data_IF_109564541523
#
_entry.id   IF_109564541523
#
_cell.length_a   1.000
_cell.length_b   1.000
_cell.length_c   1.000
_cell.angle_alpha   90.00
_cell.angle_beta   90.00
_cell.angle_gamma   90.00
#
_symmetry.space_group_name_H-M   'P 1'
#
loop_
_entity.id
_entity.type
_entity.pdbx_description
1 polymer ?
#
# COMPACT_ATOMS: atom_id res chain seq x y z
N UNK A 1 23.65 24.14 -0.52
CA UNK A 1 22.84 24.04 0.24
C UNK A 1 21.99 23.21 -1.17
N UNK A 2 22.06 23.94 -2.25
CA UNK A 2 21.00 23.50 -2.99
C UNK A 2 21.52 21.72 -3.96
N UNK A 3 22.93 21.43 -3.79
CA UNK A 3 23.21 20.04 -4.34
C UNK A 3 22.77 19.10 -3.32
N UNK A 4 22.35 19.61 -2.19
CA UNK A 4 22.04 18.22 -1.46
C UNK A 4 20.49 18.12 -1.55
N UNK A 5 19.78 18.89 -1.81
CA UNK A 5 18.30 18.17 -2.02
C UNK A 5 18.35 17.90 -3.40
N UNK A 6 19.03 18.46 -4.56
CA UNK A 6 19.07 17.34 -5.61
C UNK A 6 19.28 15.87 -5.48
N UNK A 7 20.64 15.46 -4.92
CA UNK A 7 20.87 14.30 -4.77
C UNK A 7 19.66 13.55 -3.81
N UNK A 8 19.20 14.42 -2.75
CA UNK A 8 17.90 13.13 -2.13
C UNK A 8 17.00 13.32 -2.65
N UNK A 9 16.88 14.07 -3.51
CA UNK A 9 15.42 13.88 -4.59
C UNK A 9 15.52 12.79 -5.41
N UNK A 10 16.77 13.00 -6.48
CA UNK A 10 16.69 11.70 -7.24
C UNK A 10 16.83 10.29 -6.22
N UNK A 11 17.37 10.06 -5.00
CA UNK A 11 17.58 8.86 -4.02
C UNK A 11 15.72 8.69 -3.82
N UNK A 12 15.09 9.66 -3.59
CA UNK A 12 13.85 9.49 -2.99
C UNK A 12 12.90 8.99 -4.20
N UNK A 13 13.14 9.68 -5.79
CA UNK A 13 13.03 9.57 -6.50
C UNK A 13 13.06 7.60 -7.30
N UNK A 14 14.19 7.26 -7.15
CA UNK A 14 14.68 5.97 -6.96
C UNK A 14 13.97 4.86 -6.18
N UNK A 15 14.07 5.56 -4.95
CA UNK A 15 12.72 4.31 -4.08
C UNK A 15 11.65 4.36 -4.77
N UNK A 16 10.66 5.39 -5.00
CA UNK A 16 9.49 5.56 -5.60
C UNK A 16 9.64 4.54 -7.26
N UNK A 17 10.07 4.35 -7.35
CA UNK A 17 10.42 3.40 -8.73
C UNK A 17 10.82 2.67 -8.36
N UNK A 18 11.19 1.63 -7.35
CA UNK A 18 10.97 0.34 -6.54
C UNK A 18 9.91 0.47 -6.38
N UNK A 19 9.39 1.29 -5.42
CA UNK A 19 7.83 0.97 -5.17
C UNK A 19 6.66 0.91 -6.27
N UNK A 20 7.16 1.43 -7.39
CA UNK A 20 6.42 1.63 -8.72
C UNK A 20 6.21 -0.23 -8.86
N UNK A 21 7.48 -0.75 -8.39
CA UNK A 21 7.45 -2.16 -9.20
C UNK A 21 7.24 -2.98 -8.23
N UNK A 22 7.07 -2.58 -7.05
CA UNK A 22 6.17 -3.70 -5.98
C UNK A 22 4.99 -3.38 -6.43
N UNK A 23 4.35 -2.25 -6.50
CA UNK A 23 2.84 -2.24 -6.79
C UNK A 23 2.33 -3.01 -7.68
N UNK A 24 3.24 -3.08 -8.78
CA UNK A 24 2.63 -3.34 -10.60
C UNK A 24 2.93 -5.07 -9.85
N UNK A 25 4.31 -5.74 -9.28
CA UNK A 25 3.94 -7.11 -9.01
C UNK A 25 2.98 -7.37 -8.26
N UNK A 26 2.70 -6.56 -7.02
CA UNK A 26 1.33 -6.76 -6.29
C UNK A 26 -0.05 -6.89 -7.04
N UNK A 27 0.10 -6.61 -7.83
CA UNK A 27 -1.61 -6.26 -9.14
C UNK A 27 -1.65 -7.93 -9.73
N UNK A 28 -0.29 -7.75 -10.37
CA UNK A 28 -0.03 -8.81 -11.11
C UNK A 28 -0.55 -10.17 -10.10
N UNK A 29 0.04 -10.26 -8.85
CA UNK A 29 -0.57 -11.49 -8.09
C UNK A 29 -1.94 -11.45 -7.98
N UNK A 30 -2.95 -10.74 -7.91
CA UNK A 30 -4.61 -11.32 -8.13
C UNK A 30 -4.89 -11.55 -9.28
N UNK A 31 -4.08 -11.74 -10.36
CA UNK A 31 -4.40 -12.18 -11.65
C UNK A 31 -4.02 -13.53 -12.30
N UNK A 32 -2.58 -14.08 -11.30
CA UNK A 32 -2.17 -14.88 -11.68
C UNK A 32 -1.84 -16.25 -11.13
N UNK A 33 -1.93 -17.12 -11.50
CA UNK A 33 -1.60 -18.50 -10.68
C UNK A 33 -0.08 -18.31 -9.69
N UNK A 34 0.48 -17.75 -10.15
CA UNK A 34 1.54 -17.16 -9.23
C UNK A 34 1.76 -16.50 -8.40
N UNK A 35 0.55 -16.27 -8.02
CA UNK A 35 -0.08 -15.54 -7.15
C UNK A 35 1.00 -14.71 -6.11
N UNK A 36 1.04 -15.80 -4.94
CA UNK A 36 2.04 -16.29 -3.62
C UNK A 36 3.48 -15.64 -3.99
N UNK A 37 4.19 -16.21 -4.98
CA UNK A 37 5.46 -15.97 -5.21
C UNK A 37 5.93 -14.15 -6.10
N UNK A 38 4.74 -14.03 -6.58
CA UNK A 38 4.43 -12.29 -6.99
C UNK A 38 4.62 -11.46 -5.54
N UNK A 39 3.76 -11.66 -4.70
CA UNK A 39 2.94 -11.39 -3.46
C UNK A 39 4.31 -11.27 -2.72
N UNK A 40 5.61 -12.19 -2.60
CA UNK A 40 6.92 -12.33 -1.54
C UNK A 40 7.53 -11.10 -2.25
N UNK A 41 7.61 -11.55 -3.86
CA UNK A 41 8.82 -10.84 -4.39
C UNK A 41 8.46 -9.10 -4.34
N UNK A 42 6.86 -8.63 -4.54
CA UNK A 42 6.30 -7.13 -3.98
C UNK A 42 6.63 -6.86 -3.10
N UNK A 43 6.84 -7.81 -1.78
CA UNK A 43 6.78 -7.22 -0.19
C UNK A 43 8.31 -7.03 -0.03
N UNK A 44 9.18 -7.67 -0.39
CA UNK A 44 10.79 -7.51 -0.53
C UNK A 44 11.55 -6.53 -1.12
N UNK A 45 10.74 -5.84 -2.22
CA UNK A 45 10.62 -4.71 -3.33
C UNK A 45 10.50 -3.78 -2.50
N UNK A 46 8.87 -3.58 -2.18
CA UNK A 46 8.17 -2.38 -0.94
C UNK A 46 9.47 -2.20 -0.10
N UNK A 47 9.76 -2.83 0.67
CA UNK A 47 10.36 -2.88 1.63
C UNK A 47 12.09 -2.46 1.44
N UNK A 48 13.01 -2.43 -0.01
CA UNK A 48 14.31 -1.99 0.11
C UNK A 48 13.72 -0.94 -0.79
N UNK A 49 12.47 -0.43 -1.40
CA UNK A 49 12.40 1.29 -1.96
C UNK A 49 12.31 1.56 -0.77
N UNK A 50 11.09 1.41 0.28
CA UNK A 50 11.53 2.23 1.49
C UNK A 50 12.37 2.37 2.62
N UNK A 51 13.04 1.74 2.47
CA UNK A 51 15.02 1.96 3.01
C UNK A 51 15.38 2.70 2.56
N UNK A 52 15.64 2.48 1.34
CA UNK A 52 16.12 3.70 0.16
C UNK A 52 15.51 5.44 0.11
N UNK A 53 14.48 4.84 0.55
CA UNK A 53 13.47 6.38 0.65
C UNK A 53 13.86 7.08 2.17
N UNK A 54 13.91 5.78 3.18
CA UNK A 54 13.82 6.55 4.77
C UNK A 54 15.83 6.64 5.20
N UNK A 55 16.76 6.48 4.11
CA UNK A 55 18.30 6.65 4.56
C UNK A 55 18.45 7.87 3.27
N UNK A 56 17.44 8.22 2.15
CA UNK A 56 17.70 9.96 1.64
C UNK A 56 16.68 10.80 2.70
N UNK A 57 16.01 10.71 3.20
CA UNK A 57 15.02 11.28 4.34
C UNK A 57 14.38 10.84 5.04
N UNK A 58 14.99 11.01 6.36
CA UNK A 58 14.32 10.64 7.80
C UNK A 58 12.28 10.12 7.56
N UNK A 59 11.75 11.10 7.03
CA UNK A 59 10.65 11.16 7.28
C UNK A 59 9.85 10.04 6.41
N UNK A 60 10.89 9.38 5.63
CA UNK A 60 10.07 7.84 5.43
C UNK A 60 10.33 6.94 6.66
N UNK A 61 10.68 6.60 7.38
CA UNK A 61 10.77 6.20 8.59
C UNK A 61 9.82 5.53 9.26
N UNK A 62 8.60 6.22 9.10
CA UNK A 62 6.94 5.68 9.46
C UNK A 62 7.15 4.83 8.49
N UNK A 63 7.14 4.90 7.22
CA UNK A 63 6.95 4.28 6.10
C UNK A 63 6.85 2.96 6.06
N UNK A 64 8.59 2.76 6.62
CA UNK A 64 9.69 1.60 6.38
C UNK A 64 9.14 1.34 7.44
N UNK A 65 8.70 1.18 8.65
CA UNK A 65 8.60 0.80 9.89
C UNK A 65 7.26 -0.17 9.80
N UNK A 66 5.88 0.68 9.34
CA UNK A 66 4.42 0.55 8.69
C UNK A 66 4.88 -1.05 7.82
N UNK A 67 5.75 -0.55 6.51
CA UNK A 67 5.79 -2.03 5.53
C UNK A 67 6.22 -3.17 5.84
N UNK A 68 7.19 -3.19 7.30
CA UNK A 68 8.01 -4.51 7.55
C UNK A 68 6.43 -4.98 8.42
N UNK A 69 5.70 -3.98 9.07
CA UNK A 69 4.63 -4.50 9.93
C UNK A 69 3.71 -5.06 9.19
N UNK A 70 3.69 -4.53 8.08
CA UNK A 70 2.87 -4.94 7.53
C UNK A 70 2.83 -6.68 6.72
N UNK A 71 4.36 -6.80 6.42
CA UNK A 71 4.29 -7.98 5.65
C UNK A 71 4.46 -9.10 6.41
N UNK A 72 4.77 -8.89 8.27
CA UNK A 72 4.78 -9.39 9.03
C UNK A 72 3.27 -9.86 9.43
N UNK A 73 2.65 -8.92 9.20
CA UNK A 73 0.51 -9.12 9.42
C UNK A 73 0.38 -10.03 7.95
N UNK A 74 0.49 -10.49 6.87
CA UNK A 74 0.87 -10.85 5.88
C UNK A 74 1.56 -12.11 5.98
N UNK A 75 2.08 -12.30 6.72
CA UNK A 75 2.67 -13.94 6.81
C UNK A 75 1.54 -14.76 8.26
N UNK A 76 1.69 -13.74 9.27
CA UNK A 76 0.38 -14.04 10.10
C UNK A 76 -0.98 -14.65 9.36
N UNK A 77 -1.22 -14.05 8.75
CA UNK A 77 -2.95 -14.14 7.76
C UNK A 77 -2.21 -15.59 7.07
N UNK A 78 -1.53 -15.24 6.43
CA UNK A 78 -1.19 -16.45 5.96
C UNK A 78 -1.11 -17.83 6.65
N UNK A 79 -0.42 -17.91 7.51
CA UNK A 79 -0.14 -18.74 8.14
C UNK A 79 -1.32 -19.37 8.64
N UNK A 80 -2.37 -18.42 9.58
CA UNK A 80 -3.44 -18.49 10.71
C UNK A 80 -4.33 -19.47 9.22
N UNK A 81 -4.56 -19.42 7.57
CA UNK A 81 -4.70 -20.13 6.86
C UNK A 81 -4.72 -21.39 6.41
N UNK A 82 -3.38 -21.70 6.45
CA UNK A 82 -2.34 -22.79 6.41
C UNK A 82 -2.62 -24.35 7.80
N UNK A 83 -2.46 -23.45 8.52
CA UNK A 83 -3.13 -24.28 10.03
C UNK A 83 -4.24 -24.18 10.36
N UNK A 84 -5.44 -23.95 9.64
CA UNK A 84 -6.95 -23.81 9.44
C UNK A 84 -7.10 -22.88 11.42
N UNK A 85 -6.46 -21.76 11.63
CA UNK A 85 -6.50 -21.15 12.94
C UNK A 85 -8.19 -20.82 12.68
N UNK A 86 -8.63 -20.56 14.41
CA UNK A 86 -10.05 -20.08 14.57
C UNK A 86 -10.63 -19.08 13.66
N UNK A 87 -11.47 -19.08 13.22
CA UNK A 87 -12.04 -17.93 11.91
C UNK A 87 -12.29 -16.67 12.85
N UNK A 88 -12.55 -16.41 14.28
CA UNK A 88 -12.09 -15.11 14.99
C UNK A 88 -10.64 -14.40 15.09
N UNK A 89 -9.88 -15.57 14.79
CA UNK A 89 -8.27 -15.47 14.82
C UNK A 89 -7.70 -14.68 14.10
N UNK A 90 -8.23 -15.49 12.76
CA UNK A 90 -7.67 -15.19 10.94
C UNK A 90 -8.50 -13.40 10.52
N UNK A 91 -9.45 -13.31 11.34
CA UNK A 91 -10.59 -12.15 11.05
C UNK A 91 -9.67 -11.12 11.84
N UNK A 92 -9.13 -11.42 13.08
CA UNK A 92 -8.35 -10.25 13.68
C UNK A 92 -6.97 -10.29 12.93
N UNK A 93 -6.28 -11.08 12.44
CA UNK A 93 -5.11 -10.97 12.00
C UNK A 93 -5.35 -9.93 10.55
N UNK A 94 -6.11 -10.40 9.71
CA UNK A 94 -6.92 -9.71 8.84
C UNK A 94 -7.44 -8.28 8.78
N UNK A 95 -8.06 -8.02 10.39
CA UNK A 95 -7.84 -6.32 10.62
C UNK A 95 -7.06 -5.64 10.92
N UNK A 96 -5.76 -6.40 11.14
CA UNK A 96 -4.50 -6.31 12.07
C UNK A 96 -3.62 -5.75 10.98
N UNK A 97 -3.49 -6.30 9.34
CA UNK A 97 -3.08 -6.62 8.49
C UNK A 97 -3.38 -5.06 7.47
N UNK A 98 -4.54 -4.35 7.68
CA UNK A 98 -5.26 -3.22 7.08
C UNK A 98 -4.58 -2.22 7.28
N UNK A 99 -4.70 -2.10 8.91
CA UNK A 99 -3.93 -1.20 9.52
C UNK A 99 -2.77 -0.39 9.31
N UNK A 100 -1.36 -1.34 8.97
CA UNK A 100 -0.62 -0.47 8.91
C UNK A 100 -0.18 -0.34 7.14
N UNK A 101 -1.32 -0.72 6.93
CA UNK A 101 -1.03 -0.72 5.15
C UNK A 101 -1.64 0.73 4.86
N UNK A 102 -2.97 0.99 5.69
CA UNK A 102 -3.13 2.60 5.31
C UNK A 102 -2.29 3.98 6.03
N UNK A 103 -1.34 3.36 7.00
CA UNK A 103 -0.83 4.24 7.72
C UNK A 103 0.67 4.24 6.82
N UNK A 104 1.22 3.25 6.32
CA UNK A 104 2.60 3.60 5.37
C UNK A 104 1.71 4.09 4.27
N UNK A 105 0.74 4.23 3.61
CA UNK A 105 0.59 4.86 2.60
C UNK A 105 0.14 6.54 2.53
N UNK A 106 -0.56 6.69 3.92
CA UNK A 106 -0.20 7.95 4.11
C UNK A 106 0.67 8.56 4.64
N UNK A 107 1.64 7.95 5.00
CA UNK A 107 3.22 8.17 4.95
C UNK A 107 3.74 8.88 3.78
N UNK A 108 3.73 7.94 2.68
CA UNK A 108 4.37 7.61 1.61
C UNK A 108 3.87 9.16 0.88
N UNK A 109 2.33 8.84 0.50
CA UNK A 109 1.32 9.90 -0.14
C UNK A 109 1.69 11.44 0.78
N UNK A 110 1.91 11.83 1.75
CA UNK A 110 1.86 13.24 2.59
C UNK A 110 3.14 13.65 1.96
N UNK A 111 4.24 12.59 2.57
CA UNK A 111 5.95 12.81 2.57
C UNK A 111 6.21 13.02 1.02
N UNK A 112 5.99 12.64 0.29
CA UNK A 112 6.05 12.78 -1.38
C UNK A 112 4.82 14.27 -1.73
N UNK A 113 4.26 13.61 -1.25
CA UNK A 113 3.16 15.20 -2.18
C UNK A 113 3.96 16.67 -1.24
N UNK A 114 4.51 16.89 -0.28
CA UNK A 114 5.28 17.74 0.30
C UNK A 114 6.83 18.02 -0.34
N UNK A 115 6.87 16.64 -1.19
CA UNK A 115 8.75 17.11 -1.76
C UNK A 115 8.13 18.09 -3.03
N UNK A 116 6.62 17.35 -3.61
CA UNK A 116 6.15 17.91 -5.09
C UNK A 116 5.52 19.30 -5.22
N UNK A 117 5.04 19.71 -3.71
CA UNK A 117 4.58 20.69 -3.54
C UNK A 117 4.84 21.86 -4.32
N UNK A 118 6.56 21.77 -4.85
CA UNK A 118 7.14 22.61 -4.96
C UNK A 118 7.43 22.77 -6.79
N UNK A 119 7.28 21.56 -6.78
CA UNK A 119 7.32 20.98 -8.38
C UNK A 119 6.24 21.00 -9.43
N UNK A 120 5.30 20.37 -8.86
CA UNK A 120 3.98 20.31 -8.92
C UNK A 120 2.60 19.84 -8.21
N UNK A 121 2.13 21.38 -7.33
CA UNK A 121 1.01 21.68 -6.64
C UNK A 121 -0.07 20.44 -7.02
N UNK A 122 -0.38 20.80 -8.31
CA UNK A 122 -1.54 19.55 -9.17
C UNK A 122 -1.27 17.82 -8.40
N UNK A 123 -0.03 17.39 -8.36
CA UNK A 123 0.13 15.97 -8.04
C UNK A 123 0.12 16.21 -6.58
N UNK A 124 0.71 17.10 -5.81
CA UNK A 124 0.65 17.19 -4.56
C UNK A 124 -0.79 17.05 -3.87
N UNK A 125 -1.89 17.75 -4.38
CA UNK A 125 -2.89 17.75 -4.31
C UNK A 125 -3.51 16.04 -4.53
N UNK A 126 -3.15 15.63 -5.44
CA UNK A 126 -3.54 14.34 -5.86
C UNK A 126 -3.04 13.41 -4.57
N UNK A 127 -1.87 13.23 -4.20
CA UNK A 127 -1.48 12.59 -3.25
C UNK A 127 -2.86 12.41 -2.42
N UNK A 128 -3.18 13.54 -1.69
CA UNK A 128 -4.14 13.50 -0.86
C UNK A 128 -5.58 12.79 -0.92
N UNK A 129 -6.06 13.14 -2.33
CA UNK A 129 -6.91 12.20 -2.70
C UNK A 129 -6.84 10.69 -2.28
N UNK A 130 -5.57 9.97 -2.64
CA UNK A 130 -5.10 8.56 -3.28
C UNK A 130 -5.18 8.23 -1.56
N UNK A 131 -4.55 8.59 -0.80
CA UNK A 131 -4.27 7.74 0.34
C UNK A 131 -5.88 7.65 1.24
N UNK A 132 -6.83 8.79 0.92
CA UNK A 132 -8.10 8.66 1.23
C UNK A 132 -9.22 7.47 0.37
N UNK A 133 -9.06 7.38 -0.50
CA UNK A 133 -9.56 6.18 -1.78
C UNK A 133 -8.75 5.10 -0.52
N UNK A 134 -7.83 4.74 -0.53
CA UNK A 134 -6.95 3.83 -0.13
C UNK A 134 -8.17 3.36 1.94
N UNK A 135 -7.70 4.65 2.64
CA UNK A 135 -8.71 4.82 3.48
C UNK A 135 -10.27 4.14 3.45
N UNK A 136 -10.78 4.76 2.78
CA UNK A 136 -11.80 4.04 2.65
C UNK A 136 -12.69 2.93 2.24
N UNK A 137 -10.99 2.13 1.25
CA UNK A 137 -11.18 1.38 0.75
C UNK A 137 -10.85 0.12 1.90
N UNK A 138 -9.92 0.24 2.41
CA UNK A 138 -9.44 -0.57 3.58
C UNK A 138 -10.42 -0.30 4.71
N UNK A 139 -10.94 0.56 5.46
CA UNK A 139 -12.01 0.48 6.08
C UNK A 139 -13.46 -0.46 5.97
N UNK A 140 -13.79 -0.26 4.36
CA UNK A 140 -14.86 -1.20 3.79
C UNK A 140 -14.71 -2.73 3.88
N UNK A 141 -13.25 -2.85 3.76
CA UNK A 141 -12.74 -3.91 3.91
C UNK A 141 -12.63 -4.74 5.72
N UNK A 142 -12.21 -4.01 6.38
CA UNK A 142 -12.02 -3.91 7.86
C UNK A 142 -14.04 -4.24 8.14
N UNK A 143 -14.78 -3.16 7.94
CA UNK A 143 -16.01 -3.67 7.91
C UNK A 143 -17.27 -4.62 7.80
N UNK A 144 -16.39 -5.48 6.48
CA UNK A 144 -16.97 -6.49 6.09
C UNK A 144 -16.61 -7.89 6.87
N UNK A 145 -15.20 -7.77 6.87
CA UNK A 145 -14.48 -8.89 7.95
C UNK A 145 -15.26 -8.83 9.51
N UNK A 146 -15.62 -7.34 9.70
CA UNK A 146 -16.42 -7.55 11.38
C UNK A 146 -17.79 -8.42 10.80
N UNK A 147 -18.05 -7.85 9.88
CA UNK A 147 -19.78 -8.27 9.99
C UNK A 147 -19.90 -9.68 9.35
N UNK A 148 -19.04 -10.39 8.67
CA UNK A 148 -18.92 -11.73 7.84
C UNK A 148 -18.45 -12.50 9.64
N UNK A 149 -17.51 -11.94 10.61
CA UNK A 149 -17.39 -12.89 11.43
C UNK A 149 -18.46 -13.02 12.60
N UNK A 150 -19.71 -11.76 13.18
CA UNK A 150 -20.15 -11.75 13.91
C UNK A 150 -21.63 -12.68 13.70
N UNK A 151 -21.20 -13.18 12.46
CA UNK A 151 -22.55 -14.48 12.32
C UNK A 151 -23.76 -13.48 12.04
N UNK A 152 -23.55 -11.83 11.35
CA UNK A 152 -24.69 -11.37 11.01
C UNK A 152 -25.67 -12.14 9.58
N UNK A 153 -26.81 -11.90 9.35
CA UNK A 153 -27.32 -12.82 7.91
C UNK A 153 -26.65 -12.29 6.78
N UNK A 154 -26.90 -12.82 5.72
CA UNK A 154 -26.35 -12.48 4.40
C UNK A 154 -27.16 -11.37 3.86
N UNK A 155 -25.75 -10.17 4.01
CA UNK A 155 -26.53 -8.94 3.84
C UNK A 155 -25.63 -8.56 2.44
N UNK A 156 -25.96 -7.69 1.32
CA UNK A 156 -25.15 -6.92 0.28
C UNK A 156 -23.64 -7.37 0.85
N UNK A 157 -23.59 -6.73 2.14
CA UNK A 157 -22.01 -6.62 2.31
C UNK A 157 -20.98 -7.79 2.97
N UNK A 158 -22.07 -8.93 2.84
CA UNK A 158 -21.53 -9.91 3.00
C UNK A 158 -21.10 -10.89 2.17
N UNK A 159 -22.11 -10.41 0.94
CA UNK A 159 -22.23 -11.55 -0.52
C UNK A 159 -20.82 -11.97 -0.94
N UNK A 160 -21.00 -13.31 -1.38
CA UNK A 160 -19.84 -12.98 -2.45
C UNK A 160 -19.46 -12.17 -3.67
N UNK A 161 -20.87 -11.05 -4.10
CA UNK A 161 -20.75 -10.19 -4.94
C UNK A 161 -20.04 -8.92 -4.50
N UNK A 162 -20.26 -8.77 -3.18
CA UNK A 162 -19.23 -7.62 -2.38
C UNK A 162 -17.88 -7.93 -2.65
N UNK A 163 -17.39 -9.10 -2.92
CA UNK A 163 -15.95 -9.54 -2.48
C UNK A 163 -15.45 -8.99 -4.24
N UNK A 164 -16.35 -9.60 -5.17
CA UNK A 164 -15.97 -9.36 -6.52
C UNK A 164 -15.92 -7.85 -6.92
N UNK A 165 -16.93 -6.89 -6.21
CA UNK A 165 -16.76 -5.01 -6.07
C UNK A 165 -15.50 -5.08 -5.52
N UNK A 166 -15.39 -5.04 -4.40
CA UNK A 166 -14.26 -4.97 -3.31
C UNK A 166 -12.95 -5.18 -3.88
N UNK A 167 -12.30 -6.04 -4.91
CA UNK A 167 -11.15 -6.62 -6.11
C UNK A 167 -11.42 -5.74 -7.00
N UNK A 168 -12.96 -5.02 -7.69
CA UNK A 168 -12.63 -4.20 -9.05
C UNK A 168 -12.54 -2.73 -8.56
N UNK A 169 -12.47 -2.29 -6.77
CA UNK A 169 -12.34 -1.01 -6.33
C UNK A 169 -10.64 -0.76 -6.14
N UNK A 170 -10.24 -2.16 -5.60
CA UNK A 170 -8.65 -2.33 -4.88
C UNK A 170 -7.81 -2.11 -6.06
N UNK A 171 -8.14 -3.12 -7.33
CA UNK A 171 -7.60 -2.78 -8.55
C UNK A 171 -7.68 -1.19 -9.36
N UNK A 172 -8.81 -0.86 -9.09
CA UNK A 172 -8.82 0.87 -9.28
C UNK A 172 -7.51 1.72 -8.84
N UNK A 173 -7.88 1.61 -7.17
CA UNK A 173 -7.03 2.15 -6.77
C UNK A 173 -5.75 2.42 -6.58
N UNK A 174 -5.37 0.83 -6.71
CA UNK A 174 -4.04 0.68 -6.89
C UNK A 174 -3.39 0.92 -8.39
N UNK A 175 -3.97 1.11 -9.51
CA UNK A 175 -4.10 1.63 -10.15
C UNK A 175 -3.44 3.69 -10.70
N UNK A 176 -4.52 3.89 -9.49
CA UNK A 176 -4.29 5.67 -9.04
C UNK A 176 -3.00 5.68 -8.87
N UNK A 177 -2.78 4.77 -7.52
CA UNK A 177 -1.38 4.79 -6.95
C UNK A 177 0.23 4.85 -7.56
N UNK A 178 -0.23 3.82 -8.42
CA UNK A 178 0.70 3.46 -9.64
C UNK A 178 1.32 4.58 -10.65
N UNK A 179 0.08 5.59 -11.32
CA UNK A 179 0.29 6.57 -11.68
C UNK A 179 0.96 7.75 -11.32
N UNK A 180 0.38 7.86 -9.24
CA UNK A 180 0.95 8.64 -8.98
C UNK A 180 2.47 8.69 -8.56
N UNK A 181 2.84 7.11 -8.21
CA UNK A 181 4.19 6.94 -7.82
C UNK A 181 4.86 6.96 -9.28
N UNK A 182 4.81 6.71 -10.38
CA UNK A 182 5.17 7.04 -12.05
C UNK A 182 5.55 8.71 -12.15
N UNK A 183 4.49 9.53 -12.29
CA UNK A 183 4.88 10.87 -11.82
C UNK A 183 5.63 11.36 -11.07
N UNK A 184 5.45 10.87 -9.66
CA UNK A 184 6.40 11.33 -8.88
C UNK A 184 8.13 11.00 -8.90
N UNK A 185 8.30 9.70 -9.44
CA UNK A 185 9.54 9.44 -9.83
C UNK A 185 9.95 10.12 -10.69
N UNK A 186 9.32 10.36 -12.11
CA UNK A 186 9.55 11.34 -12.92
C UNK A 186 10.18 12.53 -12.56
N UNK A 187 9.54 13.29 -11.71
CA UNK A 187 9.78 14.81 -11.59
C UNK A 187 11.03 14.66 -10.74
N UNK A 188 11.30 13.98 -10.05
CA UNK A 188 12.60 13.83 -8.55
C UNK A 188 13.38 13.27 -9.23
N UNK A 189 13.31 12.74 -10.36
CA UNK A 189 14.41 12.21 -10.81
C UNK A 189 15.28 12.72 -11.94
N UNK A 190 14.43 14.19 -12.42
CA UNK A 190 14.97 15.13 -13.39
C UNK A 190 15.44 15.84 -12.76
N UNK A 191 14.89 16.31 -11.57
CA UNK A 191 15.45 17.93 -10.64
C UNK A 191 17.11 17.35 -10.50
#
# INVERSE_FOLDING_TARGET
MKSINKTQNRAIGKGLYYLFFAELFSLLSVISALGSITLVISSFISIYALYNMFKAEPKYQPAFIFSVVHVLMALLVSYSYISHAPAYLTALFEMAFYVPHIAMLYCICTTTGKALERLNPALSQRASLIWKIFLFYDLLVIARILLTTSGAPETMFTSETANVVTVIVSIGASLFYLFFLWQSQTLLQKD
#
